data_IF_978847722914
#
_entry.id   IF_978847722914
#
_cell.length_a   1.000
_cell.length_b   1.000
_cell.length_c   1.000
_cell.angle_alpha   90.00
_cell.angle_beta   90.00
_cell.angle_gamma   90.00
#
_symmetry.space_group_name_H-M   'P 1'
#
loop_
_entity.id
_entity.type
_entity.pdbx_description
1 polymer ?
#
# COMPACT_ATOMS: atom_id res chain seq x y z
N UNK A 1 4.05 0.37 -4.09
CA UNK A 1 4.21 -0.49 -2.55
C UNK A 1 4.67 -1.63 -2.89
N UNK A 2 5.65 -1.77 -1.98
CA UNK A 2 6.36 -3.52 -2.45
C UNK A 2 7.04 -4.36 -0.84
N UNK A 3 6.69 -5.26 -1.13
CA UNK A 3 6.87 -6.46 0.40
C UNK A 3 7.80 -7.12 -0.23
N UNK A 4 8.72 -7.16 0.94
CA UNK A 4 10.17 -7.55 0.88
C UNK A 4 10.23 -9.14 1.84
N UNK A 5 10.80 -10.20 1.61
CA UNK A 5 11.41 -10.84 2.89
C UNK A 5 12.75 -10.77 3.55
N UNK A 6 12.39 -10.57 4.83
CA UNK A 6 13.59 -10.10 5.98
C UNK A 6 14.62 -10.83 5.95
N UNK A 7 14.28 -12.56 5.54
CA UNK A 7 15.32 -14.11 5.54
C UNK A 7 16.26 -13.52 4.58
N UNK A 8 15.79 -13.28 2.97
CA UNK A 8 16.56 -13.50 1.50
C UNK A 8 16.78 -12.09 1.15
N UNK A 9 15.99 -10.84 1.47
CA UNK A 9 15.65 -9.83 1.33
C UNK A 9 15.22 -10.43 -0.65
N UNK A 10 14.25 -10.74 -1.06
CA UNK A 10 13.98 -11.19 -2.49
C UNK A 10 12.28 -10.27 -2.08
N UNK A 11 12.07 -9.37 -3.17
CA UNK A 11 11.04 -8.99 -3.31
C UNK A 11 9.56 -10.08 -3.30
N UNK A 12 9.00 -9.97 -2.77
CA UNK A 12 7.74 -10.77 -2.50
C UNK A 12 6.28 -10.59 -3.37
N UNK A 13 6.21 -9.53 -3.23
CA UNK A 13 5.27 -8.76 -4.17
C UNK A 13 5.25 -7.38 -4.68
N UNK A 14 5.15 -6.74 -5.19
CA UNK A 14 4.63 -5.05 -5.65
C UNK A 14 3.29 -4.78 -5.90
N UNK A 15 2.78 -3.52 -6.19
CA UNK A 15 1.28 -2.79 -6.82
C UNK A 15 1.85 -1.51 -6.52
N UNK A 16 1.20 -1.08 -8.06
CA UNK A 16 1.07 0.78 -7.78
C UNK A 16 0.03 1.42 -7.06
N UNK A 17 -0.36 2.46 -6.57
CA UNK A 17 -1.16 2.74 -5.74
C UNK A 17 -2.04 3.21 -6.99
N UNK A 18 -3.36 2.74 -6.91
CA UNK A 18 -4.30 2.63 -7.81
C UNK A 18 -5.13 3.92 -7.33
N UNK A 19 -4.67 5.00 -8.25
CA UNK A 19 -5.13 6.73 -7.99
C UNK A 19 -6.69 6.64 -9.03
N UNK A 20 -7.49 7.23 -8.22
CA UNK A 20 -9.36 7.49 -8.41
C UNK A 20 -9.57 8.07 -9.75
N UNK A 21 -10.62 7.87 -10.25
CA UNK A 21 -10.49 8.76 -11.38
C UNK A 21 -10.78 9.98 -10.96
N UNK A 22 -10.22 10.96 -11.67
CA UNK A 22 -10.43 12.36 -11.44
C UNK A 22 -9.50 13.17 -10.30
N UNK A 23 -8.56 12.19 -10.06
CA UNK A 23 -7.21 13.10 -8.81
C UNK A 23 -6.27 12.56 -10.11
N UNK A 24 -5.31 14.11 -10.24
CA UNK A 24 -4.38 13.96 -10.87
C UNK A 24 -3.25 13.05 -10.04
N UNK A 25 -2.49 11.68 -10.39
CA UNK A 25 -1.39 11.52 -10.02
C UNK A 25 -0.49 12.37 -10.03
N UNK A 26 0.21 12.16 -8.33
CA UNK A 26 1.34 12.85 -7.63
C UNK A 26 2.56 11.68 -7.77
N UNK A 27 3.39 11.99 -8.48
CA UNK A 27 4.52 10.62 -9.00
C UNK A 27 5.49 10.95 -7.37
N UNK A 28 5.46 11.91 -6.73
CA UNK A 28 6.44 12.16 -5.81
C UNK A 28 5.60 12.40 -4.06
N UNK A 29 4.05 11.77 -4.53
CA UNK A 29 3.21 12.11 -3.16
C UNK A 29 3.83 11.36 -2.39
N UNK A 30 3.55 11.84 -1.14
CA UNK A 30 4.49 10.98 -0.02
C UNK A 30 3.10 9.70 0.41
N UNK A 31 3.82 8.41 0.54
CA UNK A 31 3.02 7.43 1.01
C UNK A 31 3.08 6.83 2.34
N UNK A 32 2.17 6.97 3.83
CA UNK A 32 2.43 6.81 4.82
C UNK A 32 1.58 5.18 5.21
N UNK A 33 2.24 4.22 5.54
CA UNK A 33 1.77 3.09 6.15
C UNK A 33 1.65 2.92 7.76
N UNK A 34 0.41 2.02 8.12
CA UNK A 34 0.28 1.74 9.42
C UNK A 34 -0.22 0.74 9.37
N UNK A 35 0.10 -0.34 10.21
CA UNK A 35 -0.41 -1.54 10.32
C UNK A 35 -1.32 -1.84 10.92
N UNK A 36 -2.34 -2.30 11.00
CA UNK A 36 -3.25 -3.55 11.98
C UNK A 36 -2.80 -3.73 12.93
N UNK A 37 -3.44 -3.77 13.97
CA UNK A 37 -2.85 -4.93 15.15
C UNK A 37 -2.75 -6.63 14.83
N UNK A 38 -3.55 -6.64 13.93
CA UNK A 38 -3.79 -8.03 13.54
C UNK A 38 -2.71 -8.61 12.20
N UNK A 39 -1.78 -7.56 11.80
CA UNK A 39 -0.14 -7.51 11.18
C UNK A 39 -1.07 -8.26 9.71
N UNK A 40 -2.42 -8.49 9.32
CA UNK A 40 -2.72 -8.65 8.03
C UNK A 40 -3.07 -7.89 7.14
N UNK A 41 -3.23 -6.57 7.83
CA UNK A 41 -3.87 -5.18 7.26
C UNK A 41 -2.85 -4.29 7.54
N UNK A 42 -3.02 -3.41 6.27
CA UNK A 42 -2.63 -2.23 6.83
C UNK A 42 -3.73 -0.77 6.31
N UNK A 43 -3.44 0.43 6.88
CA UNK A 43 -3.51 1.65 6.31
C UNK A 43 -2.65 2.27 5.49
N UNK A 44 -2.86 2.46 4.38
CA UNK A 44 -2.14 3.20 3.37
C UNK A 44 -2.43 4.77 3.03
N UNK A 45 -1.73 5.92 3.68
CA UNK A 45 -2.32 7.05 3.32
C UNK A 45 -1.40 8.28 2.48
N UNK A 46 -1.99 8.53 1.23
CA UNK A 46 -1.59 9.18 0.04
C UNK A 46 -2.34 10.60 0.09
N UNK A 47 -1.71 11.52 -0.49
CA UNK A 47 -2.16 13.15 -0.40
C UNK A 47 -3.37 12.93 -1.18
N UNK A 48 -3.34 12.03 -2.34
CA UNK A 48 -4.87 12.14 -3.15
C UNK A 48 -6.14 10.84 -2.38
N UNK A 49 -5.71 9.94 -1.32
CA UNK A 49 -6.46 8.96 -1.06
C UNK A 49 -6.21 7.78 0.48
N UNK A 50 -6.76 6.97 1.03
CA UNK A 50 -6.56 6.59 2.25
C UNK A 50 -7.34 5.19 1.66
N UNK A 51 -6.94 3.97 1.63
CA UNK A 51 -7.33 2.52 2.07
C UNK A 51 -6.51 1.53 2.74
N UNK A 52 -6.96 0.46 2.59
CA UNK A 52 -6.85 -0.73 3.50
C UNK A 52 -6.30 -2.00 2.50
N UNK A 53 -5.24 -2.17 2.39
CA UNK A 53 -4.64 -3.51 1.71
C UNK A 53 -4.67 -4.37 3.05
N UNK A 54 -4.81 -5.91 2.44
CA UNK A 54 -4.36 -6.76 2.67
C UNK A 54 -2.70 -7.24 2.68
N UNK A 55 -1.75 -7.13 3.96
CA UNK A 55 -0.42 -6.58 3.89
C UNK A 55 0.44 -7.70 2.94
N UNK A 56 0.28 -8.99 2.66
CA UNK A 56 0.98 -9.99 2.02
C UNK A 56 0.97 -9.89 0.33
N UNK A 57 -0.08 -10.07 0.04
CA UNK A 57 -0.68 -9.57 -1.63
C UNK A 57 -0.87 -7.80 -2.36
N UNK A 58 -0.53 -7.31 -1.21
CA UNK A 58 -1.05 -5.97 -1.21
C UNK A 58 -2.14 -5.69 -2.36
N UNK A 59 -3.06 -5.99 -1.83
CA UNK A 59 -4.78 -6.44 -1.86
C UNK A 59 -5.31 -5.40 -1.31
N UNK A 60 -6.27 -4.49 -2.35
CA UNK A 60 -7.25 -3.56 -1.87
C UNK A 60 -8.63 -3.97 -1.16
N UNK A 61 -8.35 -3.73 0.56
CA UNK A 61 -9.65 -4.38 0.88
C UNK A 61 -10.97 -3.11 0.71
N UNK A 62 -10.21 -2.30 1.19
CA UNK A 62 -11.69 -0.65 1.28
C UNK A 62 -10.83 0.11 0.69
N UNK A 63 -11.43 1.23 -0.09
CA UNK A 63 -11.12 2.73 -0.07
C UNK A 63 -12.19 3.38 -0.52
#
# INVERSE_FOLDING_TARGET
MCVWSTDGWDKLASKFLQIPSGRVPSPLGETRVQFHQDQKHFLAVHETQIAIYEASKLECVKQ
#
